data_IF_188160183790
#
_entry.id   IF_188160183790
#
_cell.length_a   1.000
_cell.length_b   1.000
_cell.length_c   1.000
_cell.angle_alpha   90.00
_cell.angle_beta   90.00
_cell.angle_gamma   90.00
#
_symmetry.space_group_name_H-M   'P 1'
#
loop_
_entity.id
_entity.type
_entity.pdbx_description
1 polymer ?
#
# COMPACT_ATOMS: atom_id res chain seq x y z
N UNK A 1 -13.46 12.94 -5.41
CA UNK A 1 -12.35 13.01 -6.71
C UNK A 1 -13.44 12.21 -7.29
N UNK A 2 -12.96 12.16 -9.00
CA UNK A 2 -13.65 11.53 -9.74
C UNK A 2 -13.82 10.19 -9.95
N UNK A 3 -14.06 9.12 -10.31
CA UNK A 3 -13.94 7.75 -10.24
C UNK A 3 -13.05 7.30 -11.04
N UNK A 4 -11.95 7.69 -11.66
CA UNK A 4 -11.10 7.55 -12.44
C UNK A 4 -9.56 7.92 -11.83
N UNK A 5 -9.53 9.01 -11.12
CA UNK A 5 -8.92 9.50 -10.47
C UNK A 5 -8.74 8.54 -8.60
N UNK A 6 -10.11 8.20 -8.50
CA UNK A 6 -10.18 6.92 -7.00
C UNK A 6 -9.35 5.85 -7.68
N UNK A 7 -9.51 4.74 -8.88
CA UNK A 7 -8.73 3.94 -9.11
C UNK A 7 -7.13 4.65 -9.28
N UNK A 8 -6.98 5.33 -10.20
CA UNK A 8 -5.61 5.49 -10.28
C UNK A 8 -4.80 6.05 -8.93
N UNK A 9 -5.75 6.48 -7.57
CA UNK A 9 -5.20 6.30 -6.09
C UNK A 9 -4.92 4.78 -5.53
N UNK A 10 -6.44 3.91 -5.59
CA UNK A 10 -5.46 2.83 -5.09
C UNK A 10 -4.47 1.75 -6.42
N UNK A 11 -4.16 2.34 -7.80
CA UNK A 11 -3.04 1.87 -8.28
C UNK A 11 -1.80 2.16 -7.84
N UNK A 12 -1.74 3.75 -7.33
CA UNK A 12 -0.75 4.04 -7.27
C UNK A 12 -0.12 3.40 -5.99
N UNK A 13 -0.93 3.05 -4.84
CA UNK A 13 -0.90 2.68 -3.80
C UNK A 13 -0.44 1.18 -3.72
N UNK A 14 -0.89 0.17 -4.15
CA UNK A 14 -0.95 -0.74 -4.86
C UNK A 14 0.64 -0.70 -5.18
N UNK A 15 1.38 -0.17 -5.80
CA UNK A 15 2.44 0.15 -6.61
C UNK A 15 3.72 0.38 -5.71
N UNK A 16 3.03 1.22 -4.70
CA UNK A 16 4.08 1.96 -3.98
C UNK A 16 4.21 0.76 -2.74
N UNK A 17 3.27 -0.03 -2.34
CA UNK A 17 2.99 -1.33 -1.20
C UNK A 17 4.11 -2.31 -1.67
N UNK A 18 3.91 -2.52 -3.74
CA UNK A 18 4.46 -3.68 -3.64
C UNK A 18 6.02 -3.42 -3.74
N UNK A 19 6.48 -2.08 -4.04
CA UNK A 19 7.91 -1.69 -3.42
C UNK A 19 8.53 -1.64 -2.24
N UNK A 20 7.91 -1.31 -1.26
CA UNK A 20 7.86 -1.74 -0.33
C UNK A 20 8.13 -3.28 0.43
N UNK A 21 7.63 -4.42 0.04
CA UNK A 21 8.04 -5.41 0.00
C UNK A 21 9.81 -5.42 0.00
N UNK A 22 10.17 -5.14 -1.63
CA UNK A 22 11.29 -5.55 -2.45
C UNK A 22 12.24 -4.58 -0.87
N UNK A 23 11.98 -3.34 -0.63
CA UNK A 23 12.65 -2.65 0.33
C UNK A 23 12.77 -3.52 1.51
N UNK A 24 11.67 -3.97 2.28
CA UNK A 24 11.52 -4.98 3.18
C UNK A 24 12.64 -6.01 3.74
N UNK A 25 12.43 -6.85 2.47
CA UNK A 25 13.39 -7.79 2.26
C UNK A 25 14.84 -7.50 1.82
N UNK A 26 15.27 -6.74 1.16
CA UNK A 26 16.80 -5.64 1.17
C UNK A 26 17.06 -5.62 2.36
N UNK A 27 16.11 -5.28 3.65
CA UNK A 27 16.17 -4.48 4.73
C UNK A 27 16.69 -2.97 4.71
N UNK A 28 16.29 -2.56 3.49
CA UNK A 28 16.40 -0.78 3.14
C UNK A 28 15.59 -0.12 3.76
N UNK A 29 15.70 0.16 5.10
CA UNK A 29 14.39 0.68 5.78
C UNK A 29 14.36 2.12 5.80
N UNK A 30 15.09 2.59 5.22
CA UNK A 30 15.17 4.21 5.22
C UNK A 30 14.25 4.52 3.57
N UNK A 31 14.43 3.36 2.58
CA UNK A 31 13.17 3.60 1.67
C UNK A 31 12.07 2.92 1.77
N UNK A 32 12.10 2.11 2.50
CA UNK A 32 10.93 1.65 3.50
C UNK A 32 10.16 2.87 4.14
N UNK A 33 10.64 3.69 5.21
CA UNK A 33 10.47 4.66 5.50
C UNK A 33 9.59 5.71 4.81
N UNK A 34 10.56 5.68 3.76
CA UNK A 34 10.32 7.02 2.96
C UNK A 34 8.31 6.67 2.23
N UNK A 35 8.88 5.33 1.24
CA UNK A 35 7.75 4.88 0.90
C UNK A 35 6.13 4.95 1.87
N UNK A 36 6.67 4.34 2.89
CA UNK A 36 5.18 4.58 4.19
C UNK A 36 4.83 5.73 3.90
N UNK A 37 5.31 6.59 4.09
CA UNK A 37 5.59 8.62 4.70
C UNK A 37 4.47 8.93 2.82
N UNK A 38 5.16 8.05 2.13
CA UNK A 38 4.74 8.95 0.79
C UNK A 38 2.93 7.48 0.54
N UNK A 39 2.70 6.65 0.75
CA UNK A 39 1.70 5.56 0.84
C UNK A 39 0.56 6.63 1.96
N UNK A 40 1.15 6.80 3.46
CA UNK A 40 0.55 7.76 3.91
C UNK A 40 -0.52 8.99 3.39
N UNK A 41 0.32 9.79 2.95
CA UNK A 41 0.43 11.16 2.14
C UNK A 41 -0.95 10.90 0.99
N UNK A 42 -0.90 9.47 0.47
CA UNK A 42 -1.50 9.09 -1.14
C UNK A 42 -2.79 8.99 -0.53
N UNK A 43 -2.61 8.27 0.62
CA UNK A 43 -4.47 7.69 1.22
C UNK A 43 -5.21 8.49 1.65
N UNK A 44 -4.81 9.95 2.28
CA UNK A 44 -5.72 10.92 2.53
C UNK A 44 -6.21 11.72 1.46
N UNK A 45 -6.06 11.36 -0.01
CA UNK A 45 -6.91 11.83 -1.04
C UNK A 45 -8.44 11.24 -0.88
N UNK A 46 -8.24 10.13 0.02
CA UNK A 46 -9.21 9.09 -0.60
C UNK A 46 -10.74 9.17 0.80
N UNK A 47 -9.94 10.04 1.63
CA UNK A 47 -10.70 10.37 2.99
C UNK A 47 -12.03 11.71 2.74
N UNK A 48 -11.65 11.84 1.77
CA UNK A 48 -12.39 13.30 0.83
C UNK A 48 -13.94 13.14 0.39
N UNK A 49 -14.11 11.57 0.45
CA UNK A 49 -14.96 10.81 -0.19
C UNK A 49 -14.95 10.92 -1.74
N UNK A 50 -15.40 9.72 -2.50
CA UNK A 50 -15.18 9.02 -3.83
C UNK A 50 -16.46 9.04 -4.45
N UNK A 51 -16.65 9.23 -5.89
CA UNK A 51 -17.35 8.96 -6.47
C UNK A 51 -18.20 7.69 -7.00
N UNK A 52 -18.71 7.16 -6.55
CA UNK A 52 -19.31 5.11 -6.53
C UNK A 52 -18.08 4.76 -8.03
N UNK A 53 -17.62 3.47 -7.82
CA UNK A 53 -17.01 2.95 -8.32
C UNK A 53 -18.35 1.99 -9.00
N UNK A 54 -18.30 1.47 -10.30
CA UNK A 54 -19.52 0.24 -10.80
C UNK A 54 -19.00 -0.64 -11.83
N UNK A 55 -19.69 -1.67 -11.89
CA UNK A 55 -18.95 -2.88 -12.87
C UNK A 55 -17.39 -3.12 -12.79
N UNK A 56 -16.55 -3.36 -13.80
CA UNK A 56 -15.44 -3.05 -13.93
C UNK A 56 -14.38 -2.59 -12.82
N UNK A 57 -14.90 -1.42 -12.71
CA UNK A 57 -13.60 -0.55 -12.11
C UNK A 57 -14.14 -0.73 -10.37
N UNK A 58 -15.01 -1.02 -9.77
CA UNK A 58 -14.97 -1.56 -8.87
C UNK A 58 -14.94 -3.13 -8.54
N UNK A 59 -15.03 -3.69 -9.25
CA UNK A 59 -13.75 -4.99 -9.60
C UNK A 59 -12.50 -4.69 -9.49
N UNK A 60 -11.59 -4.08 -9.85
CA UNK A 60 -10.70 -3.76 -9.81
C UNK A 60 -10.16 -3.20 -8.68
N UNK A 61 -10.79 -2.15 -8.13
CA UNK A 61 -10.54 -1.10 -6.83
C UNK A 61 -10.40 -2.39 -5.86
N UNK A 62 -11.36 -3.46 -5.83
CA UNK A 62 -11.60 -4.69 -5.13
C UNK A 62 -9.73 -5.38 -5.00
N UNK A 63 -9.39 -5.91 -6.20
CA UNK A 63 -8.20 -6.72 -6.74
C UNK A 63 -7.19 -5.69 -6.27
N UNK A 64 -7.34 -4.30 -6.34
CA UNK A 64 -5.95 -3.43 -5.77
C UNK A 64 -6.18 -3.71 -4.18
N UNK A 65 -7.55 -3.40 -3.57
CA UNK A 65 -7.40 -3.51 -1.98
C UNK A 65 -6.86 -4.97 -1.37
N UNK A 66 -7.03 -6.09 -2.06
CA UNK A 66 -6.14 -7.64 -1.75
C UNK A 66 -4.54 -7.45 -2.00
N UNK A 67 -4.37 -6.79 -3.60
CA UNK A 67 -2.87 -6.86 -3.50
C UNK A 67 -2.35 -6.04 -2.60
N UNK A 68 -2.82 -4.92 -2.14
CA UNK A 68 -2.35 -4.18 -1.03
C UNK A 68 -2.02 -4.60 0.28
N UNK A 69 -3.25 -5.48 0.78
CA UNK A 69 -3.44 -6.27 2.23
C UNK A 69 -2.02 -7.39 1.97
N UNK A 70 -1.80 -8.08 0.98
CA UNK A 70 -1.35 -9.02 0.71
C UNK A 70 -0.03 -8.65 0.86
N UNK A 71 0.14 -7.08 0.45
CA UNK A 71 2.17 -6.43 0.40
C UNK A 71 2.31 -6.18 1.99
N UNK A 72 1.38 -5.41 2.74
CA UNK A 72 0.82 -5.04 4.20
C UNK A 72 1.50 -6.44 5.05
N UNK A 73 1.15 -7.66 4.49
CA UNK A 73 1.14 -9.07 5.72
C UNK A 73 2.71 -9.07 5.39
N UNK A 74 3.26 -9.39 3.63
CA UNK A 74 4.35 -9.91 3.48
C UNK A 74 5.68 -8.46 3.89
N UNK A 75 4.97 -7.05 4.04
CA UNK A 75 6.20 -6.26 5.03
C UNK A 75 6.49 -6.54 6.47
N UNK A 76 4.98 -6.62 7.31
CA UNK A 76 4.96 -6.97 8.57
C UNK A 76 5.93 -8.86 8.54
N UNK A 77 5.38 -9.42 8.02
CA UNK A 77 6.15 -10.86 8.44
C UNK A 77 8.28 -10.64 8.07
N UNK A 78 8.48 -9.27 7.74
CA UNK A 78 10.11 -9.08 7.63
C UNK A 78 10.15 -8.42 8.89
N UNK A 79 9.62 -7.22 9.05
CA UNK A 79 9.62 -6.16 10.32
C UNK A 79 9.33 -6.96 11.48
N UNK A 80 8.19 -7.96 11.49
CA UNK A 80 8.70 -8.61 12.79
C UNK A 80 9.69 -9.98 13.01
N UNK A 81 10.00 -10.16 12.21
CA UNK A 81 11.45 -11.30 12.52
C UNK A 81 12.27 -10.58 13.02
N UNK A 82 12.81 -9.02 12.36
CA UNK A 82 13.82 -8.40 12.65
C UNK A 82 13.77 -7.84 13.97
N UNK A 83 11.93 -7.10 14.34
CA UNK A 83 11.91 -6.68 15.78
C UNK A 83 12.20 -7.97 16.93
N UNK A 84 12.23 -9.00 16.90
CA UNK A 84 12.64 -10.53 17.72
C UNK A 84 13.63 -10.34 17.45
N UNK A 85 14.39 -10.59 16.81
CA UNK A 85 16.12 -10.43 16.59
C UNK A 85 16.50 -8.95 17.39
N UNK A 86 16.23 -8.18 17.46
CA UNK A 86 16.48 -7.03 18.70
C UNK A 86 16.47 -7.10 19.88
N UNK A 87 15.51 -7.93 19.93
CA UNK A 87 14.66 -7.80 21.74
C UNK A 87 15.51 -9.40 21.81
N UNK A 88 16.02 -10.33 21.40
CA UNK A 88 16.55 -11.08 21.95
C UNK A 88 18.37 -11.31 21.91
#
# INVERSE_FOLDING_TARGET
MSSTQVLATYEKIAGLTSQMVGAAQASDWDSLDRMENQCAATSVALMGGAAPLQGDARQRKIELLKQIMANDRAIRDVTDAWQDRLNG
#
